data_IF_094143012351
#
_entry.id   IF_094143012351
#
_cell.length_a   1.000
_cell.length_b   1.000
_cell.length_c   1.000
_cell.angle_alpha   90.00
_cell.angle_beta   90.00
_cell.angle_gamma   90.00
#
_symmetry.space_group_name_H-M   'P 1'
#
loop_
_entity.id
_entity.type
_entity.pdbx_description
1 polymer ?
#
# COMPACT_ATOMS: atom_id res chain seq x y z
N UNK A 1 -12.36 -4.74 14.72
CA UNK A 1 -11.12 -5.32 13.64
C UNK A 1 -9.70 -5.11 13.23
N UNK A 2 -9.18 -6.58 12.88
CA UNK A 2 -8.08 -6.74 13.31
C UNK A 2 -7.03 -6.47 12.14
N UNK A 3 -6.03 -5.53 12.55
CA UNK A 3 -5.00 -4.69 11.51
C UNK A 3 -3.69 -5.56 12.07
N UNK A 4 -3.35 -5.82 10.84
CA UNK A 4 -1.80 -6.38 10.82
C UNK A 4 -0.64 -5.34 10.15
N UNK A 5 0.29 -6.03 10.82
CA UNK A 5 1.77 -5.28 10.43
C UNK A 5 1.98 -6.05 9.00
N UNK A 6 1.70 -5.59 7.51
CA UNK A 6 2.19 -6.42 6.31
C UNK A 6 3.09 -7.38 6.17
N UNK A 7 3.91 -6.77 6.77
CA UNK A 7 5.17 -7.99 6.81
C UNK A 7 5.30 -9.10 7.35
N UNK A 8 3.94 -9.14 8.41
CA UNK A 8 3.97 -10.20 9.58
C UNK A 8 3.12 -11.24 8.75
N UNK A 9 1.86 -10.39 8.39
CA UNK A 9 0.75 -11.73 7.54
C UNK A 9 1.16 -12.14 6.42
N UNK A 10 2.33 -11.26 5.57
CA UNK A 10 2.68 -11.61 4.67
C UNK A 10 3.80 -12.88 5.08
N UNK A 11 4.47 -12.50 5.49
CA UNK A 11 5.37 -14.22 6.52
C UNK A 11 4.64 -15.04 7.18
N UNK A 12 3.46 -14.80 7.34
CA UNK A 12 2.91 -16.17 7.87
C UNK A 12 2.02 -16.79 6.96
N UNK A 13 1.22 -16.03 5.67
CA UNK A 13 0.63 -16.82 4.56
C UNK A 13 2.02 -17.37 4.00
N UNK A 14 3.21 -16.79 3.82
CA UNK A 14 4.06 -17.68 3.40
C UNK A 14 4.52 -18.90 3.72
N UNK A 15 4.53 -18.69 4.97
CA UNK A 15 5.27 -19.91 6.23
C UNK A 15 3.76 -21.02 5.61
N UNK A 16 2.53 -21.10 5.90
CA UNK A 16 1.67 -21.94 5.78
C UNK A 16 1.19 -22.29 4.15
N UNK A 17 1.55 -21.24 3.67
CA UNK A 17 1.72 -22.03 2.01
C UNK A 17 2.53 -22.74 1.36
N UNK A 18 4.08 -23.13 2.29
CA UNK A 18 5.01 -23.99 2.02
C UNK A 18 5.28 -25.23 3.45
N UNK A 19 4.10 -24.95 4.06
CA UNK A 19 4.08 -26.09 5.17
C UNK A 19 3.65 -27.53 4.97
N UNK A 20 4.43 -28.39 5.33
CA UNK A 20 3.91 -30.16 4.73
C UNK A 20 2.41 -30.06 5.90
N UNK A 21 2.28 -29.30 6.92
CA UNK A 21 1.56 -29.63 7.79
C UNK A 21 -0.15 -29.39 7.73
N UNK A 22 -0.15 -28.52 6.60
CA UNK A 22 -1.43 -28.02 5.91
C UNK A 22 -2.07 -29.10 5.29
N UNK A 23 -3.51 -28.62 4.37
CA UNK A 23 -4.49 -29.28 3.55
C UNK A 23 -4.10 -29.47 2.25
N UNK A 24 -3.70 -30.19 1.47
CA UNK A 24 -3.25 -30.05 -0.29
C UNK A 24 -1.78 -30.32 -0.43
N UNK A 25 -0.76 -29.82 -1.50
CA UNK A 25 0.15 -29.80 -1.71
C UNK A 25 1.05 -28.61 -1.57
N UNK A 26 2.25 -28.75 -0.64
CA UNK A 26 2.67 -27.42 -0.63
C UNK A 26 2.86 -26.51 -1.35
N UNK A 27 3.04 -25.13 -1.60
CA UNK A 27 3.43 -24.26 -2.82
C UNK A 27 4.69 -24.51 -2.69
N UNK A 28 5.65 -25.08 -4.05
CA UNK A 28 7.19 -24.19 -4.51
C UNK A 28 7.12 -22.85 -4.64
N UNK A 29 8.48 -22.15 -4.27
CA UNK A 29 8.79 -21.00 -4.53
C UNK A 29 9.73 -20.78 -5.18
N UNK A 30 9.89 -19.94 -6.08
CA UNK A 30 10.83 -20.18 -7.59
C UNK A 30 10.96 -18.26 -7.30
N UNK A 31 12.06 -17.90 -7.05
CA UNK A 31 12.77 -16.49 -6.52
C UNK A 31 13.57 -16.36 -7.46
N UNK A 32 13.75 -14.94 -7.91
CA UNK A 32 14.70 -14.69 -8.97
C UNK A 32 13.82 -14.89 -10.28
N UNK A 33 12.77 -14.90 -10.62
CA UNK A 33 12.13 -15.32 -12.25
C UNK A 33 11.09 -13.91 -12.09
N UNK A 34 11.60 -12.79 -12.44
CA UNK A 34 10.51 -11.63 -12.89
C UNK A 34 10.16 -12.30 -13.75
N UNK A 35 8.64 -12.10 -14.13
CA UNK A 35 8.03 -12.00 -15.64
C UNK A 35 8.05 -11.08 -16.47
N UNK A 36 8.41 -11.79 -17.54
CA UNK A 36 8.59 -10.14 -18.23
C UNK A 36 7.59 -10.83 -19.66
N UNK A 37 6.98 -11.20 -19.91
CA UNK A 37 5.83 -11.77 -20.78
C UNK A 37 4.68 -12.87 -20.25
N UNK A 38 3.62 -13.25 -21.19
CA UNK A 38 3.01 -14.45 -21.44
C UNK A 38 2.51 -14.76 -22.56
N UNK A 39 2.66 -15.73 -22.91
CA UNK A 39 2.10 -15.92 -24.46
C UNK A 39 1.00 -17.54 -24.11
N UNK A 40 -0.60 -16.77 -24.22
CA UNK A 40 -1.69 -17.36 -24.29
C UNK A 40 -2.16 -18.54 -25.05
N UNK A 41 -1.24 -18.32 -26.35
CA UNK A 41 -1.52 -19.53 -27.47
C UNK A 41 -0.63 -20.52 -26.63
N UNK A 42 0.50 -20.80 -26.38
CA UNK A 42 1.66 -21.51 -26.24
C UNK A 42 1.65 -21.91 -24.52
N UNK A 43 0.94 -21.10 -23.71
CA UNK A 43 0.62 -21.19 -22.29
C UNK A 43 1.63 -20.72 -21.37
N UNK A 44 2.69 -19.95 -21.86
CA UNK A 44 4.10 -20.09 -21.43
C UNK A 44 4.28 -18.20 -20.67
N UNK A 45 5.11 -18.65 -19.79
CA UNK A 45 5.80 -17.62 -18.85
C UNK A 45 7.15 -17.45 -19.32
N UNK A 46 7.82 -16.40 -19.91
CA UNK A 46 8.51 -16.08 -19.95
C UNK A 46 9.61 -15.41 -19.00
N UNK A 47 10.12 -15.63 -18.27
CA UNK A 47 11.33 -14.39 -17.34
C UNK A 47 12.71 -13.97 -17.57
N UNK A 48 13.19 -12.77 -16.96
CA UNK A 48 13.94 -11.73 -16.87
C UNK A 48 14.99 -12.39 -17.06
N UNK A 49 15.56 -13.72 -16.35
CA UNK A 49 16.48 -14.82 -16.24
C UNK A 49 16.84 -15.21 -17.58
N UNK A 50 15.99 -15.58 -18.30
CA UNK A 50 15.93 -16.54 -19.63
C UNK A 50 15.43 -17.76 -19.47
N UNK A 51 14.74 -18.05 -18.47
CA UNK A 51 13.84 -19.27 -18.26
C UNK A 51 12.57 -18.89 -18.52
N UNK A 52 11.90 -19.86 -19.26
CA UNK A 52 10.51 -20.38 -19.63
C UNK A 52 9.62 -21.33 -18.96
N UNK A 53 7.94 -21.03 -18.45
CA UNK A 53 7.54 -22.92 -17.79
C UNK A 53 5.99 -22.75 -18.71
N UNK A 54 5.64 -23.50 -18.87
CA UNK A 54 4.41 -23.82 -19.24
C UNK A 54 3.35 -23.96 -18.30
N UNK A 55 2.42 -23.46 -18.35
CA UNK A 55 1.24 -23.84 -17.46
C UNK A 55 -0.24 -24.34 -17.45
N UNK A 56 -0.89 -24.85 -16.85
CA UNK A 56 -2.29 -24.91 -17.77
C UNK A 56 -2.87 -23.73 -17.37
N UNK A 57 -2.70 -23.08 -16.00
CA UNK A 57 -3.26 -22.14 -15.65
C UNK A 57 -2.57 -21.28 -15.04
N UNK A 58 -3.00 -19.52 -15.52
CA UNK A 58 -1.32 -18.61 -15.09
C UNK A 58 -2.51 -17.79 -14.28
N UNK A 59 -1.86 -17.10 -12.99
CA UNK A 59 -2.81 -16.49 -12.06
C UNK A 59 -1.81 -15.09 -12.07
N UNK A 60 -2.40 -14.11 -12.50
CA UNK A 60 -1.46 -12.51 -12.36
C UNK A 60 -1.59 -12.13 -10.88
N UNK A 61 -0.65 -11.85 -10.31
CA UNK A 61 -1.18 -11.53 -8.92
C UNK A 61 0.24 -10.43 -8.72
N UNK A 62 0.86 -10.02 -9.91
CA UNK A 62 1.98 -9.05 -9.60
C UNK A 62 1.75 -7.53 -9.74
N UNK A 63 0.48 -7.49 -9.06
CA UNK A 63 0.36 -5.80 -8.44
C UNK A 63 0.09 -5.05 -9.46
N UNK A 64 -0.38 -3.47 -9.21
CA UNK A 64 -0.62 -2.06 -9.97
C UNK A 64 -0.16 -2.54 -10.77
N UNK A 65 1.01 -2.84 -11.12
CA UNK A 65 2.29 -2.62 -12.65
C UNK A 65 2.18 -3.76 -13.56
N UNK A 66 1.39 -4.90 -13.29
CA UNK A 66 0.70 -5.88 -14.08
C UNK A 66 1.42 -5.86 -14.78
N UNK A 67 2.51 -6.88 -15.47
CA UNK A 67 3.27 -7.49 -16.51
C UNK A 67 1.94 -8.66 -16.93
N UNK A 68 1.82 -9.18 -16.57
CA UNK A 68 0.68 -10.19 -16.61
C UNK A 68 -0.74 -9.95 -17.20
N UNK A 69 -1.42 -8.94 -16.76
CA UNK A 69 -2.31 -8.01 -17.07
C UNK A 69 -2.22 -7.46 -18.67
N UNK A 70 -0.90 -6.83 -19.24
CA UNK A 70 -0.48 -6.21 -19.97
C UNK A 70 -0.53 -7.90 -21.01
N UNK A 71 0.16 -8.79 -20.78
CA UNK A 71 0.32 -9.53 -21.75
C UNK A 71 -1.00 -10.05 -22.21
N UNK A 72 -1.52 -10.07 -21.35
CA UNK A 72 -2.85 -10.53 -22.08
C UNK A 72 -4.34 -9.43 -22.56
N UNK A 73 -3.63 -8.06 -22.98
CA UNK A 73 -4.09 -7.01 -23.48
C UNK A 73 -4.87 -6.61 -23.05
N UNK A 74 -4.76 -6.44 -21.70
CA UNK A 74 -5.75 -5.39 -20.66
C UNK A 74 -4.70 -4.42 -20.00
N UNK A 75 -5.06 -3.28 -20.35
CA UNK A 75 -4.25 -1.97 -20.81
C UNK A 75 -5.63 -0.92 -19.73
N UNK A 76 -5.17 -0.76 -18.24
CA UNK A 76 -5.77 -0.05 -17.42
C UNK A 76 -4.82 1.70 -17.67
N UNK A 77 -5.69 2.57 -17.54
CA UNK A 77 -5.63 4.17 -17.57
C UNK A 77 -4.89 4.34 -16.54
N UNK A 78 -3.48 4.33 -16.18
CA UNK A 78 -2.84 5.00 -14.99
C UNK A 78 -2.80 6.15 -14.62
N UNK A 79 -3.79 6.84 -14.48
CA UNK A 79 -3.73 8.18 -13.59
C UNK A 79 -3.78 8.34 -12.28
N UNK A 80 -2.94 9.32 -12.18
CA UNK A 80 -2.41 9.85 -10.91
C UNK A 80 -3.60 10.13 -10.19
N UNK A 81 -3.67 10.20 -8.79
CA UNK A 81 -5.01 10.43 -8.06
C UNK A 81 -4.54 11.90 -7.41
N UNK A 82 -5.50 12.84 -7.10
CA UNK A 82 -5.15 14.57 -6.59
C UNK A 82 -4.44 14.11 -5.07
N UNK A 83 -4.27 13.52 -4.53
CA UNK A 83 -3.50 13.00 -3.66
C UNK A 83 -2.30 12.42 -3.05
N UNK A 84 -1.74 12.58 -2.17
CA UNK A 84 -0.52 11.79 -1.17
C UNK A 84 -0.52 11.52 -0.07
N UNK A 85 0.01 10.28 0.36
CA UNK A 85 -0.14 9.62 1.57
C UNK A 85 1.17 9.48 2.17
N UNK A 86 1.54 10.17 3.23
CA UNK A 86 2.45 9.94 3.74
C UNK A 86 2.82 8.75 4.44
N UNK A 87 3.11 7.80 5.16
CA UNK A 87 3.01 6.38 5.65
C UNK A 87 3.89 6.74 7.06
N UNK A 88 3.94 6.81 7.86
CA UNK A 88 4.84 7.30 8.76
C UNK A 88 4.19 6.26 10.05
N UNK A 89 5.83 6.20 11.54
CA UNK A 89 5.36 5.32 12.28
C UNK A 89 6.40 5.73 13.65
N UNK A 90 5.18 5.33 14.57
CA UNK A 90 6.02 6.39 16.04
C UNK A 90 5.60 5.25 16.83
N UNK A 91 6.83 4.73 17.19
CA UNK A 91 7.04 3.77 18.81
C UNK A 91 6.10 4.13 19.92
N UNK A 92 5.53 3.02 20.39
CA UNK A 92 4.91 3.57 21.72
C UNK A 92 5.35 3.40 23.09
N UNK A 93 7.18 3.27 22.99
CA UNK A 93 7.98 3.31 23.61
C UNK A 93 8.18 5.07 23.89
N UNK A 94 8.50 5.76 22.67
CA UNK A 94 8.94 7.16 22.68
C UNK A 94 7.81 7.92 22.65
N UNK A 95 6.45 7.43 22.70
CA UNK A 95 4.77 8.09 22.56
C UNK A 95 4.73 8.37 23.78
N UNK A 96 5.46 7.60 25.37
CA UNK A 96 5.40 7.35 27.06
C UNK A 96 6.41 8.18 27.32
N UNK A 97 8.02 8.10 26.53
CA UNK A 97 8.96 8.95 26.96
C UNK A 97 8.54 10.48 26.68
N UNK A 98 7.58 10.65 25.80
CA UNK A 98 7.49 12.00 25.40
C UNK A 98 6.13 12.71 26.00
N UNK A 99 5.28 11.51 26.94
CA UNK A 99 4.31 12.31 27.13
C UNK A 99 3.47 12.21 26.73
N UNK A 100 2.97 11.97 25.70
CA UNK A 100 2.18 12.02 24.06
C UNK A 100 1.16 11.18 24.06
N UNK A 101 1.58 9.88 25.47
CA UNK A 101 0.34 8.88 25.54
C UNK A 101 -1.29 9.05 25.23
N UNK A 102 -1.51 10.50 25.84
CA UNK A 102 -2.98 11.27 25.51
C UNK A 102 -3.68 11.40 24.38
N UNK A 103 -2.60 11.89 23.22
CA UNK A 103 -3.11 12.21 21.71
C UNK A 103 -3.07 10.58 20.94
N UNK A 104 -2.76 9.33 21.45
CA UNK A 104 -3.40 8.36 20.92
C UNK A 104 -4.13 7.35 21.80
N UNK A 105 -5.22 7.74 21.27
CA UNK A 105 -6.55 7.28 21.58
C UNK A 105 -6.43 5.30 21.70
N UNK A 106 -6.42 4.85 22.61
CA UNK A 106 -6.16 3.10 22.61
C UNK A 106 -5.79 2.44 21.73
N UNK A 107 -5.99 0.91 21.84
CA UNK A 107 -6.02 0.25 20.53
C UNK A 107 -6.78 0.07 19.35
N UNK A 108 -7.30 1.08 19.14
CA UNK A 108 -8.19 1.36 18.09
C UNK A 108 -7.38 2.16 16.58
N UNK A 109 -7.92 1.57 15.67
CA UNK A 109 -8.02 1.97 14.46
C UNK A 109 -8.64 3.87 14.26
N UNK A 110 -8.21 5.01 14.29
CA UNK A 110 -8.88 6.12 14.17
C UNK A 110 -8.79 6.60 12.62
N UNK A 111 -9.76 7.63 12.25
CA UNK A 111 -10.04 8.34 11.73
C UNK A 111 -10.31 10.02 11.32
N UNK A 112 -9.60 10.65 11.18
CA UNK A 112 -9.92 11.91 10.96
C UNK A 112 -10.04 13.17 10.10
N UNK A 113 -11.01 13.55 9.48
CA UNK A 113 -10.56 14.38 8.57
C UNK A 113 -11.56 13.48 6.92
N UNK A 114 -10.73 13.78 5.85
CA UNK A 114 -11.32 13.20 4.70
C UNK A 114 -12.85 13.60 4.17
N UNK A 115 -13.59 14.93 4.84
CA UNK A 115 -14.56 15.62 4.56
C UNK A 115 -14.09 16.59 4.03
N UNK A 116 -14.89 17.59 2.99
CA UNK A 116 -14.48 19.05 2.90
C UNK A 116 -15.21 20.20 4.16
N UNK A 117 -13.97 20.91 4.73
CA UNK A 117 -14.31 21.72 5.30
C UNK A 117 -15.02 23.18 5.21
N UNK A 118 -15.94 23.78 6.25
CA UNK A 118 -16.41 24.88 5.75
C UNK A 118 -15.48 25.70 6.00
N UNK A 119 -14.28 25.70 6.31
CA UNK A 119 -12.91 26.71 6.19
C UNK A 119 -12.35 26.79 5.23
N UNK A 120 -12.61 25.83 3.89
CA UNK A 120 -11.89 25.70 2.59
C UNK A 120 -10.92 24.40 2.90
N UNK A 121 -11.00 23.50 3.53
CA UNK A 121 -10.01 22.41 4.19
C UNK A 121 -10.59 21.34 2.94
N UNK A 122 -9.58 20.78 1.97
CA UNK A 122 -9.64 20.19 1.25
C UNK A 122 -9.83 18.78 1.55
N UNK A 123 -11.03 18.25 0.84
CA UNK A 123 -11.34 16.43 1.28
C UNK A 123 -10.24 15.34 1.61
N UNK A 124 -9.10 15.98 0.96
CA UNK A 124 -8.12 15.12 0.71
C UNK A 124 -7.02 15.12 2.15
N UNK A 125 -7.55 15.83 2.67
CA UNK A 125 -6.90 15.96 4.43
C UNK A 125 -7.46 14.60 5.14
N UNK A 126 -6.78 13.82 5.47
CA UNK A 126 -7.30 12.93 6.58
C UNK A 126 -6.03 12.32 7.19
N UNK A 127 -6.17 11.99 8.51
CA UNK A 127 -5.16 11.42 9.28
C UNK A 127 -5.87 10.04 9.47
N UNK A 128 -5.11 8.48 9.12
CA UNK A 128 -5.78 7.24 9.50
C UNK A 128 -4.47 6.80 10.84
N UNK A 129 -4.87 6.78 12.06
CA UNK A 129 -3.83 5.54 12.78
C UNK A 129 -4.10 4.59 13.41
N UNK A 130 -3.40 3.65 12.92
CA UNK A 130 -3.38 2.03 13.82
C UNK A 130 -2.32 1.72 14.47
N UNK A 131 -2.76 0.93 15.73
CA UNK A 131 -1.59 -0.16 16.45
C UNK A 131 -1.99 -1.02 15.75
N UNK A 132 0.31 -1.08 15.61
CA UNK A 132 0.34 -2.27 14.70
C UNK A 132 1.22 -2.94 15.46
N UNK A 133 1.82 -4.42 15.56
CA UNK A 133 3.00 -4.93 16.02
C UNK A 133 2.86 -5.07 17.30
N UNK A 134 1.67 -5.62 17.63
CA UNK A 134 1.21 -5.82 19.12
C UNK A 134 0.76 -4.60 20.21
N UNK A 135 0.72 -3.36 19.45
CA UNK A 135 0.89 -2.09 19.59
C UNK A 135 2.27 -1.38 19.97
N UNK A 136 2.87 -2.11 20.18
CA UNK A 136 4.40 -1.43 19.62
C UNK A 136 5.01 -0.33 19.06
N UNK A 137 3.99 -0.27 17.56
CA UNK A 137 4.47 0.74 16.79
C UNK A 137 2.64 1.70 16.41
N UNK A 138 2.66 2.90 16.52
CA UNK A 138 1.44 3.17 16.04
C UNK A 138 2.08 4.08 14.69
N UNK A 139 1.39 3.51 13.40
CA UNK A 139 1.39 3.72 12.31
C UNK A 139 0.14 4.96 11.76
N UNK A 140 0.72 5.80 11.33
CA UNK A 140 0.01 7.00 10.72
C UNK A 140 0.07 6.83 9.24
N UNK A 141 -1.27 7.29 8.63
CA UNK A 141 -1.40 7.37 7.40
C UNK A 141 -1.84 9.30 7.24
N UNK A 142 -0.90 9.97 6.60
CA UNK A 142 -1.30 11.22 6.06
C UNK A 142 -1.86 11.20 4.93
N UNK A 143 -2.76 11.72 4.76
CA UNK A 143 -3.04 11.78 2.95
C UNK A 143 -3.63 13.94 3.09
N UNK A 144 -3.22 13.98 2.00
CA UNK A 144 -3.36 15.59 1.78
C UNK A 144 -3.28 15.44 -0.20
N UNK A 145 -3.38 16.80 -0.60
CA UNK A 145 -3.59 17.22 -1.89
C UNK A 145 -2.09 17.18 -2.62
N UNK A 146 -2.06 16.28 -3.64
CA UNK A 146 -0.90 16.12 -4.30
C UNK A 146 0.02 17.46 -4.22
N UNK A 147 -0.59 18.01 -4.66
CA UNK A 147 -0.22 19.73 -5.29
C UNK A 147 0.87 20.62 -4.21
N UNK A 148 0.09 20.13 -2.78
CA UNK A 148 0.94 20.88 -1.51
C UNK A 148 2.54 19.73 -0.70
N UNK A 149 3.08 18.67 -2.17
CA UNK A 149 3.64 18.15 -1.66
C UNK A 149 4.69 18.28 -2.45
N UNK A 150 6.07 17.87 -2.13
CA UNK A 150 7.28 17.66 -2.96
C UNK A 150 7.26 16.37 -3.71
N UNK A 151 6.61 15.78 -3.72
CA UNK A 151 6.69 14.19 -3.91
C UNK A 151 5.40 13.93 -5.28
N UNK A 152 5.32 14.88 -6.42
CA UNK A 152 4.62 14.76 -7.05
C UNK A 152 4.76 14.10 -8.50
N UNK A 153 6.47 13.59 -8.14
CA UNK A 153 6.57 12.37 -9.24
C UNK A 153 5.98 10.77 -9.01
N UNK A 154 6.18 9.81 -10.38
CA UNK A 154 5.14 9.04 -10.47
C UNK A 154 6.92 7.28 -10.18
N UNK A 155 7.27 7.98 -9.89
CA UNK A 155 9.00 6.72 -9.20
C UNK A 155 9.01 6.22 -7.78
N UNK A 156 8.92 5.55 -7.84
CA UNK A 156 9.37 4.69 -6.86
C UNK A 156 10.48 4.98 -5.88
N UNK A 157 10.38 6.25 -4.85
CA UNK A 157 11.73 6.75 -4.20
C UNK A 157 11.58 6.31 -2.86
N UNK A 158 12.33 5.58 -2.78
CA UNK A 158 12.62 5.04 -1.06
C UNK A 158 13.22 5.81 -0.27
N UNK A 159 13.05 7.07 -0.63
CA UNK A 159 13.61 8.23 0.09
C UNK A 159 12.20 8.57 1.65
N UNK A 160 12.88 8.50 2.99
CA UNK A 160 12.03 9.07 3.83
C UNK A 160 12.03 10.71 3.38
N UNK A 161 10.87 11.27 3.58
CA UNK A 161 10.10 12.50 4.00
C UNK A 161 10.76 12.99 4.82
N UNK A 162 10.89 14.43 4.69
CA UNK A 162 11.46 15.32 5.96
C UNK A 162 9.86 15.82 6.75
N UNK A 163 9.99 16.02 8.20
CA UNK A 163 8.48 16.71 8.51
C UNK A 163 8.16 17.40 8.02
N UNK A 164 8.94 17.99 7.39
CA UNK A 164 8.69 19.51 6.77
C UNK A 164 7.89 19.36 5.52
N UNK A 165 7.52 18.34 4.84
CA UNK A 165 6.89 17.75 3.69
C UNK A 165 5.77 16.97 4.37
N UNK A 166 5.53 17.12 5.55
CA UNK A 166 4.50 16.23 5.82
C UNK A 166 3.77 17.56 6.57
N UNK A 167 4.14 18.50 7.71
CA UNK A 167 3.25 19.12 8.35
C UNK A 167 3.47 20.87 7.19
N UNK A 168 2.68 20.57 6.43
CA UNK A 168 2.41 21.54 5.52
C UNK A 168 0.72 21.92 4.94
N UNK A 169 0.54 22.94 4.92
CA UNK A 169 -0.88 23.45 4.72
C UNK A 169 -1.36 22.77 5.75
N UNK A 170 -2.88 22.24 5.82
CA UNK A 170 -3.87 22.41 6.90
C UNK A 170 -3.24 21.47 7.94
N UNK A 171 -1.82 20.66 7.99
CA UNK A 171 -1.53 19.98 8.59
C UNK A 171 -0.37 21.38 9.68
N UNK A 172 -0.32 21.90 9.41
CA UNK A 172 0.17 22.83 10.59
C UNK A 172 -0.33 23.10 11.25
N UNK A 173 -1.93 23.09 11.71
CA UNK A 173 -2.64 23.62 12.28
C UNK A 173 -3.42 22.25 13.09
N UNK A 174 -2.36 21.22 12.76
CA UNK A 174 -3.27 20.05 14.06
C UNK A 174 -2.84 20.61 15.37
N UNK A 175 -3.37 20.01 15.95
CA UNK A 175 -2.92 19.92 17.74
C UNK A 175 -1.65 19.72 18.12
N UNK A 176 -0.93 20.83 18.89
CA UNK A 176 0.17 20.54 19.10
C UNK A 176 0.66 18.98 19.42
N UNK A 177 0.03 18.26 20.23
CA UNK A 177 0.47 16.77 20.09
C UNK A 177 0.66 15.82 19.22
N UNK A 178 -0.51 16.29 18.08
CA UNK A 178 -0.54 15.38 16.74
C UNK A 178 0.95 15.74 15.82
N UNK A 179 1.28 16.85 15.68
CA UNK A 179 2.50 17.78 15.32
C UNK A 179 3.70 17.30 15.57
N UNK A 180 3.51 16.72 17.24
CA UNK A 180 5.33 16.65 18.14
C UNK A 180 4.95 14.76 17.71
N UNK A 181 3.96 13.82 17.67
CA UNK A 181 4.35 12.54 17.58
C UNK A 181 4.63 12.91 15.56
N UNK A 182 4.03 13.53 14.94
CA UNK A 182 4.77 13.54 13.29
C UNK A 182 6.40 13.88 13.76
N UNK A 183 6.30 14.67 14.50
CA UNK A 183 7.94 15.22 14.65
C UNK A 183 8.67 14.09 14.57
N UNK A 184 8.55 13.47 15.96
CA UNK A 184 9.14 12.07 16.40
C UNK A 184 9.08 10.73 15.42
N UNK A 185 8.30 10.78 14.49
CA UNK A 185 7.74 9.59 13.65
C UNK A 185 9.35 9.47 13.06
N UNK A 186 9.27 8.09 12.88
CA UNK A 186 10.31 7.42 11.36
C UNK A 186 9.46 6.85 10.38
N UNK A 187 10.23 6.55 9.61
CA UNK A 187 9.90 5.62 8.24
C UNK A 187 8.35 5.85 7.57
N UNK A 188 9.03 7.44 7.46
CA UNK A 188 8.11 8.45 6.65
C UNK A 188 7.80 8.57 5.47
N UNK A 189 7.60 7.36 4.45
CA UNK A 189 7.36 7.14 3.34
C UNK A 189 6.23 7.56 2.45
N UNK A 190 6.31 8.71 1.16
CA UNK A 190 5.13 9.09 0.37
C UNK A 190 4.98 7.90 -0.27
N UNK A 191 3.79 7.90 -0.20
CA UNK A 191 2.88 7.00 -1.08
C UNK A 191 2.41 7.90 -2.64
N UNK A 192 2.54 7.80 -3.72
CA UNK A 192 1.95 8.98 -4.80
C UNK A 192 0.44 7.96 -4.95
N UNK A 193 -0.83 7.93 -5.25
CA UNK A 193 -2.04 7.37 -4.96
C UNK A 193 -2.40 7.44 -6.74
N UNK A 194 -2.96 6.15 -6.86
CA UNK A 194 -3.40 5.89 -8.21
C UNK A 194 -4.97 5.80 -8.71
N UNK A 195 -5.81 6.20 -9.76
CA UNK A 195 -6.94 6.01 -9.78
C UNK A 195 -6.95 4.86 -10.96
N UNK A 196 -7.46 3.43 -10.58
CA UNK A 196 -7.37 2.45 -11.88
C UNK A 196 -8.65 2.58 -12.41
N UNK A 197 -8.95 2.50 -13.76
CA UNK A 197 -10.07 2.67 -14.63
C UNK A 197 -10.56 0.87 -14.80
N UNK A 198 -12.17 0.89 -14.12
CA UNK A 198 -12.50 -0.76 -14.49
C UNK A 198 -12.08 -0.67 -15.94
N UNK A 199 -12.49 -2.35 -15.88
CA UNK A 199 -12.26 -2.88 -17.18
C UNK A 199 -12.81 -3.99 -16.95
N UNK A 200 -13.89 -4.56 -18.29
CA UNK A 200 -14.57 -5.29 -18.83
C UNK A 200 -14.69 -7.03 -17.96
N UNK A 201 -13.37 -7.26 -18.33
CA UNK A 201 -12.99 -8.87 -17.71
C UNK A 201 -11.40 -8.67 -17.11
N UNK A 202 -11.34 -9.71 -15.86
CA UNK A 202 -10.12 -10.12 -15.24
C UNK A 202 -9.33 -11.31 -15.73
N UNK A 203 -9.48 -11.95 -16.71
CA UNK A 203 -9.01 -13.13 -17.68
C UNK A 203 -8.91 -13.17 -19.21
N UNK A 204 -8.30 -13.71 -19.77
CA UNK A 204 -8.08 -14.08 -21.18
C UNK A 204 -8.04 -15.38 -21.02
N UNK A 205 -8.34 -16.86 -21.94
CA UNK A 205 -7.80 -17.92 -22.20
C UNK A 205 -7.60 -18.64 -20.75
N UNK A 206 -6.76 -19.04 -20.64
CA UNK A 206 -6.37 -19.69 -19.38
C UNK A 206 -4.98 -18.55 -18.38
N UNK A 207 -5.46 -17.55 -18.62
CA UNK A 207 -4.93 -16.56 -17.47
C UNK A 207 -5.56 -15.65 -16.88
N UNK A 208 -5.99 -16.03 -15.64
CA UNK A 208 -6.47 -14.72 -14.92
C UNK A 208 -5.55 -13.57 -13.95
N UNK A 209 -6.90 -12.90 -13.41
CA UNK A 209 -5.71 -11.54 -12.68
C UNK A 209 -6.27 -11.81 -11.47
N UNK A 210 -5.20 -11.45 -10.33
CA UNK A 210 -5.90 -10.84 -8.53
C UNK A 210 -5.32 -10.51 -7.96
N UNK A 211 -6.38 -9.46 -7.42
CA UNK A 211 -5.63 -8.48 -6.30
C UNK A 211 -5.36 -7.35 -6.97
N UNK A 212 -4.18 -6.59 -6.77
CA UNK A 212 -4.08 -5.24 -7.10
C UNK A 212 -3.64 -5.58 -8.65
N UNK A 213 -3.54 -6.53 -9.32
CA UNK A 213 -3.25 -6.77 -10.84
C UNK A 213 -4.82 -6.59 -11.62
N UNK A 214 -5.79 -7.40 -10.65
CA UNK A 214 -6.90 -7.15 -11.48
C UNK A 214 -7.69 -5.71 -10.89
N UNK A 215 -7.60 -5.57 -9.43
CA UNK A 215 -8.80 -4.14 -9.26
C UNK A 215 -7.75 -3.59 -7.75
N UNK A 216 -6.64 -3.09 -8.08
CA UNK A 216 -6.18 -2.06 -7.34
C UNK A 216 -7.02 -0.37 -6.77
N UNK A 217 -7.53 -0.40 -5.72
CA UNK A 217 -7.88 0.71 -5.53
C UNK A 217 -7.26 1.55 -4.40
N UNK A 218 -8.01 2.77 -4.51
CA UNK A 218 -7.47 3.91 -3.28
C UNK A 218 -8.30 3.67 -2.40
N UNK A 219 -6.91 3.62 -1.14
CA UNK A 219 -7.23 2.71 0.13
C UNK A 219 -8.06 3.56 1.16
N UNK A 220 -9.07 4.27 0.66
CA UNK A 220 -10.31 5.22 1.21
C UNK A 220 -11.24 4.32 2.46
N UNK A 221 -11.46 2.93 2.31
CA UNK A 221 -12.01 2.45 2.65
C UNK A 221 -11.59 1.09 3.90
N UNK A 222 -9.98 1.16 3.48
CA UNK A 222 -9.44 0.32 4.09
C UNK A 222 -9.71 -0.99 4.01
N UNK A 223 -9.83 -1.66 2.41
CA UNK A 223 -10.39 -2.27 2.43
C UNK A 223 -9.63 -3.72 1.76
#
# INVERSE_FOLDING_TARGET
>A
YNVFHRQDIHAELLRVAISEEGQGTPCEIVVDHICESVNLKKRTVSFKNGTTIIADLIIGADGRRSTVRSSIGIFAGNSTAPQTCYRLNVLTKDIKDLGLAKHVYGPVMQYWGGEEGSNGRSKYYKVVTAPCHGGDVISFYCFMPTELTSHRGSSFEFKEASVSDILVGCFEDLEPGCKDLIKHSINRMPWRLYVHQPYESWHKGNVCLIGDAAHPMLPHQSQ
#
